data_IF_907391986744
#
_entry.id   IF_907391986744
#
_cell.length_a   1.000
_cell.length_b   1.000
_cell.length_c   1.000
_cell.angle_alpha   90.00
_cell.angle_beta   90.00
_cell.angle_gamma   90.00
#
_symmetry.space_group_name_H-M   'P 1'
#
loop_
_entity.id
_entity.type
_entity.pdbx_description
1 polymer ?
#
# COMPACT_ATOMS: atom_id res chain seq x y z
N UNK A 1 26.07 -11.57 -6.61
CA UNK A 1 25.48 -10.28 -6.43
C UNK A 1 24.19 -10.79 -5.88
N UNK A 2 24.04 -10.51 -4.77
CA UNK A 2 22.51 -10.93 -3.87
C UNK A 2 21.01 -10.53 -4.70
N UNK A 3 19.77 -11.01 -4.50
CA UNK A 3 19.14 -10.25 -5.71
C UNK A 3 18.48 -9.41 -4.99
N UNK A 4 18.45 -9.25 -3.46
CA UNK A 4 18.10 -7.69 -3.12
C UNK A 4 18.88 -6.90 -3.51
N UNK A 5 19.73 -6.68 -4.01
CA UNK A 5 20.40 -5.94 -5.06
C UNK A 5 19.50 -5.68 -6.42
N UNK A 6 18.96 -6.63 -6.92
CA UNK A 6 18.88 -6.40 -8.14
C UNK A 6 17.05 -5.73 -8.39
N UNK A 7 16.82 -5.97 -7.47
CA UNK A 7 14.94 -5.73 -7.20
C UNK A 7 14.82 -3.49 -6.58
N UNK A 8 15.43 -3.66 -5.39
CA UNK A 8 15.84 -2.67 -4.28
C UNK A 8 17.48 -1.96 -4.26
N UNK A 9 17.76 -2.10 -4.91
CA UNK A 9 19.18 -1.28 -4.69
C UNK A 9 19.63 -1.36 -3.39
N UNK A 10 21.10 -1.30 -3.19
CA UNK A 10 22.38 -1.09 -1.84
C UNK A 10 21.55 0.28 -1.11
N UNK A 11 21.30 0.02 -0.02
CA UNK A 11 21.04 1.01 0.84
C UNK A 11 21.84 2.19 0.60
N UNK A 12 21.13 3.44 0.69
CA UNK A 12 21.21 4.49 0.82
C UNK A 12 20.44 5.12 2.06
N UNK A 13 20.77 4.58 3.72
CA UNK A 13 20.20 5.25 4.87
C UNK A 13 20.12 6.97 4.37
N UNK A 14 19.40 7.69 4.19
CA UNK A 14 19.38 9.03 4.64
C UNK A 14 18.36 9.41 5.53
N UNK A 15 18.36 10.75 6.19
CA UNK A 15 17.57 10.96 6.93
C UNK A 15 15.77 11.32 6.61
N UNK A 16 15.07 10.41 7.77
CA UNK A 16 14.17 10.79 7.48
C UNK A 16 13.55 12.03 7.08
N UNK A 17 12.75 12.07 6.25
CA UNK A 17 12.13 13.39 5.57
C UNK A 17 12.13 14.52 6.96
N UNK A 18 13.06 15.89 6.16
CA UNK A 18 12.68 17.00 7.03
C UNK A 18 11.51 17.88 6.26
N UNK A 19 10.27 17.30 6.87
CA UNK A 19 9.53 17.93 7.01
C UNK A 19 9.85 19.36 7.65
N UNK A 20 9.86 20.63 6.49
CA UNK A 20 10.27 22.10 6.94
C UNK A 20 9.58 22.88 5.95
N UNK A 21 8.39 23.78 6.54
CA UNK A 21 8.11 24.52 7.65
C UNK A 21 7.06 24.88 7.53
N UNK A 22 5.71 24.85 8.47
CA UNK A 22 4.57 25.37 8.63
C UNK A 22 3.55 24.11 8.06
N UNK A 23 3.40 23.08 8.05
CA UNK A 23 2.17 22.33 8.11
C UNK A 23 0.96 22.86 8.49
N UNK A 24 0.94 24.35 9.13
CA UNK A 24 -0.56 24.89 9.35
C UNK A 24 -0.63 26.29 8.02
N UNK A 25 0.22 26.54 7.39
CA UNK A 25 -0.16 26.65 6.07
C UNK A 25 -0.85 26.35 5.47
N UNK A 26 -2.20 27.39 5.27
CA UNK A 26 -3.34 26.53 4.30
C UNK A 26 -3.35 27.55 3.33
N UNK A 27 -3.44 26.92 2.01
CA UNK A 27 -4.66 27.31 0.74
C UNK A 27 -5.87 27.80 0.46
N UNK A 28 -6.42 28.82 0.28
CA UNK A 28 -7.82 28.97 -0.37
C UNK A 28 -7.98 28.98 -1.53
N UNK A 29 -9.05 28.08 -2.02
CA UNK A 29 -9.05 27.12 -3.28
C UNK A 29 -10.30 27.89 -3.39
N UNK A 30 -10.72 28.66 -4.34
CA UNK A 30 -11.87 28.86 -4.87
C UNK A 30 -12.51 27.71 -6.02
N UNK A 31 -13.69 27.11 -5.43
CA UNK A 31 -14.25 26.46 -6.72
C UNK A 31 -15.63 26.96 -6.61
N UNK A 32 -16.18 27.18 -7.74
CA UNK A 32 -17.37 28.16 -8.23
C UNK A 32 -17.54 28.94 -7.18
N UNK A 33 -18.63 29.40 -6.74
CA UNK A 33 -18.20 30.83 -5.52
C UNK A 33 -18.18 30.57 -4.20
N UNK A 34 -17.57 29.36 -4.07
CA UNK A 34 -17.22 28.44 -2.64
C UNK A 34 -15.86 29.22 -2.44
N UNK A 35 -15.35 28.85 -1.15
CA UNK A 35 -13.87 29.33 -0.61
C UNK A 35 -13.71 28.17 -0.01
N UNK A 36 -12.40 27.21 0.32
CA UNK A 36 -12.66 26.20 0.63
C UNK A 36 -10.87 26.57 1.59
N UNK A 37 -10.31 25.81 2.27
CA UNK A 37 -9.08 25.89 3.21
C UNK A 37 -8.59 24.40 3.21
N UNK A 38 -7.81 24.36 2.63
CA UNK A 38 -6.73 22.93 2.16
C UNK A 38 -5.38 23.21 2.60
N UNK A 39 -4.89 22.14 3.82
CA UNK A 39 -3.66 22.29 4.07
C UNK A 39 -2.72 22.29 3.06
N UNK A 40 -1.43 23.26 3.13
CA UNK A 40 -0.53 23.19 1.90
C UNK A 40 0.05 21.89 1.93
N UNK A 41 0.27 21.13 2.05
CA UNK A 41 1.08 19.49 1.90
C UNK A 41 -0.28 18.72 1.29
N UNK A 42 -1.65 18.94 1.36
CA UNK A 42 -2.52 18.27 0.31
C UNK A 42 -2.97 19.01 -0.70
N UNK A 43 -2.40 20.47 -0.70
CA UNK A 43 -2.96 21.70 -1.63
C UNK A 43 -2.01 21.60 -2.78
N UNK A 44 -0.63 21.03 -2.81
CA UNK A 44 0.62 20.78 -3.30
C UNK A 44 0.24 19.51 -4.13
N UNK A 45 -0.25 18.79 -3.56
CA UNK A 45 -0.46 17.35 -4.36
C UNK A 45 -2.10 16.80 -5.32
N UNK A 46 -2.96 18.56 -5.20
CA UNK A 46 -3.99 18.27 -6.14
C UNK A 46 -3.72 18.87 -7.39
N UNK A 47 -4.62 18.09 -8.56
CA UNK A 47 -4.43 18.42 -9.73
C UNK A 47 -5.66 19.29 -10.34
N UNK A 48 -5.40 20.47 -10.66
CA UNK A 48 -6.78 21.57 -11.61
C UNK A 48 -6.42 21.40 -12.91
N UNK A 49 -7.60 21.28 -13.35
CA UNK A 49 -7.87 21.12 -14.44
C UNK A 49 -7.80 22.70 -15.21
N UNK A 50 -8.40 23.42 -14.75
CA UNK A 50 -9.04 25.15 -15.34
C UNK A 50 -8.25 26.52 -14.23
N UNK A 51 -8.60 27.36 -14.62
CA UNK A 51 -8.36 28.71 -13.31
C UNK A 51 -7.38 29.11 -13.34
N UNK A 52 -6.84 29.45 -12.39
CA UNK A 52 -5.71 30.63 -11.99
C UNK A 52 -4.99 29.07 -11.40
N UNK A 53 -5.09 28.10 -11.16
CA UNK A 53 -4.37 27.20 -10.34
C UNK A 53 -3.83 25.94 -11.34
N UNK A 54 -4.45 26.06 -12.36
CA UNK A 54 -4.01 25.08 -13.30
C UNK A 54 -3.02 24.16 -13.13
N UNK A 55 -2.64 23.23 -13.39
CA UNK A 55 -1.53 22.43 -13.63
C UNK A 55 -1.12 20.72 -14.27
N UNK A 56 -2.37 20.51 -14.78
CA UNK A 56 -2.77 19.43 -16.01
C UNK A 56 -1.97 19.78 -17.39
N UNK A 57 -1.08 20.62 -17.43
CA UNK A 57 -0.70 21.13 -18.67
C UNK A 57 0.18 19.70 -19.60
N UNK A 58 0.70 18.57 -18.55
CA UNK A 58 1.51 17.33 -18.80
C UNK A 58 0.65 16.55 -19.10
N UNK A 59 -0.44 16.14 -18.84
CA UNK A 59 -1.58 15.19 -19.03
C UNK A 59 -2.06 15.05 -20.16
N UNK A 60 -1.72 15.39 -21.42
CA UNK A 60 -1.93 15.45 -22.28
C UNK A 60 -0.96 14.22 -23.27
N UNK A 61 -1.85 13.50 -23.22
CA UNK A 61 -1.25 12.29 -24.57
C UNK A 61 -2.51 12.29 -24.85
N UNK A 62 -3.00 11.81 -26.07
CA UNK A 62 -4.05 11.83 -27.54
C UNK A 62 -4.26 10.12 -26.63
N UNK A 63 -5.29 9.30 -26.63
CA UNK A 63 -5.45 8.10 -26.13
C UNK A 63 -5.63 7.60 -25.28
N UNK A 64 -5.37 8.54 -23.68
CA UNK A 64 -5.68 8.19 -22.36
C UNK A 64 -6.66 9.01 -21.86
N UNK A 65 -7.62 7.62 -21.06
CA UNK A 65 -8.88 8.18 -20.53
C UNK A 65 -8.47 9.33 -19.43
N UNK A 66 -9.14 10.27 -19.77
CA UNK A 66 -9.67 11.52 -18.38
C UNK A 66 -8.98 11.16 -16.94
N UNK A 67 -7.75 11.58 -16.51
CA UNK A 67 -7.58 11.58 -14.99
C UNK A 67 -8.77 12.13 -14.08
N UNK A 68 -9.37 10.83 -13.47
CA UNK A 68 -10.50 10.64 -12.19
C UNK A 68 -9.92 12.24 -11.27
N UNK A 69 -8.93 12.34 -10.83
CA UNK A 69 -8.38 12.88 -10.04
C UNK A 69 -8.59 14.89 -10.06
N UNK A 70 -8.64 15.15 -11.30
CA UNK A 70 -8.38 16.65 -11.65
C UNK A 70 -9.92 17.19 -11.13
N UNK A 71 -9.30 18.44 -10.16
CA UNK A 71 -10.76 19.08 -9.63
C UNK A 71 -10.55 20.62 -10.76
N UNK A 72 -11.91 20.42 -10.69
CA UNK A 72 -12.53 22.05 -11.77
C UNK A 72 -12.87 22.89 -10.99
N UNK A 73 -12.45 24.15 -10.85
CA UNK A 73 -12.79 24.81 -10.53
C UNK A 73 -13.73 25.74 -10.81
N UNK A 74 -14.48 25.47 -12.31
CA UNK A 74 -15.78 25.98 -13.06
C UNK A 74 -16.40 25.13 -12.48
N UNK A 75 -16.76 24.17 -12.01
CA UNK A 75 -17.64 23.11 -11.62
C UNK A 75 -18.35 23.40 -10.52
N UNK A 76 -19.65 23.50 -10.95
CA UNK A 76 -20.44 23.73 -10.11
C UNK A 76 -21.03 23.02 -8.80
N UNK A 77 -20.75 23.58 -8.00
CA UNK A 77 -21.09 23.08 -6.02
C UNK A 77 -21.79 23.14 -5.51
N UNK A 78 -22.70 22.61 -4.31
CA UNK A 78 -23.69 22.70 -3.85
C UNK A 78 -23.51 22.65 -1.95
N UNK A 79 -23.93 23.67 -1.49
CA UNK A 79 -23.73 23.15 -0.51
C UNK A 79 -25.21 22.83 0.60
N UNK A 80 -25.16 21.34 0.05
CA UNK A 80 -26.70 20.55 0.56
C UNK A 80 -25.80 19.07 0.80
N UNK A 81 -26.43 17.95 1.18
CA UNK A 81 -26.00 16.91 1.68
C UNK A 81 -26.03 15.88 0.81
N UNK A 82 -25.14 15.07 0.22
CA UNK A 82 -25.21 14.25 -0.79
C UNK A 82 -26.39 13.41 -0.75
N UNK A 83 -27.52 13.16 -1.45
CA UNK A 83 -28.64 12.41 -1.27
C UNK A 83 -28.69 10.72 -1.62
N UNK A 84 -26.94 10.81 -2.16
CA UNK A 84 -26.23 9.58 -2.82
C UNK A 84 -24.70 9.74 -1.74
N UNK A 85 -24.48 8.12 -1.99
CA UNK A 85 -22.83 7.85 -1.65
C UNK A 85 -22.07 8.14 -2.64
N UNK A 86 -20.68 8.40 -2.63
CA UNK A 86 -20.02 8.22 -3.54
C UNK A 86 -19.78 6.75 -4.82
N UNK A 87 -19.62 6.98 -5.57
CA UNK A 87 -19.92 5.29 -6.29
C UNK A 87 -18.35 4.86 -6.20
N UNK A 88 -18.36 3.26 -6.52
CA UNK A 88 -17.16 2.89 -6.83
C UNK A 88 -16.22 3.13 -7.95
N UNK A 89 -15.00 3.40 -7.90
CA UNK A 89 -14.05 4.05 -8.53
C UNK A 89 -14.29 5.51 -9.09
N UNK A 90 -15.00 6.54 -8.72
CA UNK A 90 -14.96 8.00 -8.94
C UNK A 90 -14.28 8.69 -9.45
N UNK A 91 -14.88 9.44 -10.23
CA UNK A 91 -14.22 10.41 -10.94
C UNK A 91 -14.59 11.80 -10.31
N UNK A 92 -14.29 12.86 -10.64
CA UNK A 92 -14.49 14.28 -9.80
C UNK A 92 -15.51 14.81 -11.08
N UNK A 93 -15.43 14.57 -11.90
CA UNK A 93 -16.37 15.28 -13.16
C UNK A 93 -17.74 14.12 -13.17
N UNK A 94 -17.92 12.92 -12.49
CA UNK A 94 -18.90 12.55 -12.22
C UNK A 94 -19.60 12.61 -10.68
N UNK A 95 -18.49 13.34 -10.27
CA UNK A 95 -19.76 13.83 -8.86
C UNK A 95 -20.97 14.63 -8.92
N UNK A 96 -22.00 14.51 -8.06
CA UNK A 96 -22.83 15.27 -8.34
C UNK A 96 -22.45 16.58 -7.68
N UNK A 97 -22.96 17.97 -7.56
CA UNK A 97 -22.49 19.38 -7.13
C UNK A 97 -22.53 19.37 -5.43
N UNK A 98 -23.33 18.64 -4.92
CA UNK A 98 -23.24 18.17 -3.48
C UNK A 98 -21.95 17.30 -3.28
N UNK A 99 -21.87 16.21 -3.81
CA UNK A 99 -20.54 15.67 -3.60
C UNK A 99 -19.56 16.26 -3.79
N UNK A 100 -19.21 17.05 -4.92
CA UNK A 100 -17.78 18.05 -5.18
C UNK A 100 -18.07 18.96 -4.10
N UNK A 101 -18.99 19.28 -3.75
CA UNK A 101 -18.40 20.30 -2.36
C UNK A 101 -17.58 19.58 -1.11
N UNK A 102 -18.57 18.25 -0.29
CA UNK A 102 -18.39 17.50 0.78
C UNK A 102 -16.64 17.16 0.11
N UNK A 103 -16.54 16.58 -1.22
CA UNK A 103 -15.15 16.27 -1.36
C UNK A 103 -14.02 17.13 -1.19
N UNK A 104 -14.40 18.97 -1.85
CA UNK A 104 -13.33 19.42 -1.39
C UNK A 104 -13.18 20.24 -0.32
N UNK A 105 -14.34 19.87 0.27
CA UNK A 105 -14.28 20.16 2.15
C UNK A 105 -13.58 19.15 2.80
N UNK A 106 -13.71 17.93 2.39
CA UNK A 106 -13.02 16.57 3.09
C UNK A 106 -11.56 16.86 2.67
N UNK A 107 -10.88 17.50 1.91
CA UNK A 107 -9.59 17.60 1.43
C UNK A 107 -9.10 18.67 2.61
N UNK A 108 -9.56 19.74 3.08
CA UNK A 108 -9.55 19.99 4.44
C UNK A 108 -8.86 19.39 5.82
N UNK A 109 -9.81 18.02 5.63
CA UNK A 109 -9.95 17.01 6.79
C UNK A 109 -9.16 15.64 6.50
N UNK A 110 -7.89 15.78 5.86
CA UNK A 110 -7.56 14.28 5.16
C UNK A 110 -7.64 12.93 5.81
N UNK A 111 -7.71 13.18 7.41
CA UNK A 111 -7.06 12.20 7.92
C UNK A 111 -8.65 11.60 8.71
N UNK A 112 -9.76 12.03 7.97
CA UNK A 112 -11.03 11.48 8.43
C UNK A 112 -11.35 10.41 7.42
N UNK A 113 -11.86 9.30 7.72
CA UNK A 113 -12.15 7.68 7.23
C UNK A 113 -13.52 7.54 7.08
N UNK A 114 -14.51 8.69 6.97
CA UNK A 114 -15.47 8.77 7.12
C UNK A 114 -16.36 8.31 5.52
N UNK A 115 -15.55 8.69 4.34
CA UNK A 115 -15.94 8.95 2.74
C UNK A 115 -14.69 8.34 2.21
N UNK A 116 -14.61 7.06 2.02
CA UNK A 116 -13.64 6.03 1.35
C UNK A 116 -13.68 6.67 -0.54
N UNK A 117 -14.84 7.17 -0.94
CA UNK A 117 -14.44 7.71 -2.30
C UNK A 117 -14.21 8.34 -2.23
N UNK A 118 -13.92 9.53 -1.54
CA UNK A 118 -13.44 10.98 -1.59
C UNK A 118 -11.62 10.26 -1.29
N UNK A 119 -11.62 9.05 -0.43
CA UNK A 119 -9.89 9.27 -0.27
C UNK A 119 -9.72 8.42 -1.56
N UNK A 120 -10.49 7.57 -2.33
CA UNK A 120 -9.71 7.02 -3.60
C UNK A 120 -9.56 8.11 -4.67
N UNK A 121 -10.51 8.89 -4.89
CA UNK A 121 -9.84 10.19 -5.41
C UNK A 121 -9.02 10.86 -5.49
N UNK A 122 -8.52 11.15 -4.19
CA UNK A 122 -7.66 12.14 -3.56
C UNK A 122 -5.77 10.80 -4.07
N UNK A 123 -5.94 9.65 -3.91
CA UNK A 123 -5.33 8.34 -3.78
C UNK A 123 -5.50 8.44 -5.96
N UNK A 124 -5.75 8.60 -6.13
CA UNK A 124 -5.35 8.64 -7.90
C UNK A 124 -4.44 9.08 -7.78
N UNK A 125 -4.85 11.01 -7.83
CA UNK A 125 -3.74 11.78 -8.12
C UNK A 125 -2.35 11.69 -6.99
N UNK A 126 -2.56 11.37 -6.39
CA UNK A 126 -1.30 10.94 -5.58
C UNK A 126 -0.40 9.89 -6.18
N UNK A 127 -1.06 8.55 -6.50
CA UNK A 127 -0.40 7.68 -7.95
C UNK A 127 -0.68 8.34 -9.15
N UNK A 128 -0.36 9.31 -9.95
CA UNK A 128 -0.03 10.07 -10.89
C UNK A 128 0.90 10.60 -10.66
N UNK A 129 1.39 11.25 -9.28
CA UNK A 129 2.61 12.10 -8.80
C UNK A 129 3.61 10.80 -8.68
N UNK A 130 3.59 10.03 -7.77
CA UNK A 130 4.06 8.41 -8.20
C UNK A 130 4.80 8.22 -9.50
N UNK A 131 3.65 7.83 -10.16
CA UNK A 131 3.69 7.67 -12.15
C UNK A 131 4.82 8.50 -12.38
N UNK A 132 4.49 9.56 -12.82
CA UNK A 132 5.25 10.90 -13.89
C UNK A 132 6.56 10.82 -12.89
N UNK A 133 7.07 10.67 -11.72
CA UNK A 133 8.14 11.05 -11.18
C UNK A 133 8.21 12.17 -10.53
N UNK A 134 7.37 13.27 -10.11
CA UNK A 134 6.64 14.43 -9.76
C UNK A 134 6.42 14.24 -8.29
N UNK A 135 7.22 14.81 -7.39
CA UNK A 135 6.31 14.81 -5.67
C UNK A 135 6.88 13.10 -5.09
N UNK A 136 7.27 12.69 -5.56
CA UNK A 136 7.08 10.90 -5.47
C UNK A 136 7.23 10.93 -3.95
N UNK A 137 7.62 11.71 -2.95
CA UNK A 137 8.16 11.77 -1.40
C UNK A 137 7.06 12.39 -0.67
N UNK A 138 6.42 13.09 -1.20
CA UNK A 138 5.19 13.96 -0.27
C UNK A 138 4.04 12.75 -1.13
N UNK A 139 4.13 12.20 -1.86
CA UNK A 139 2.86 11.41 -2.13
C UNK A 139 2.85 10.20 -1.98
N UNK A 140 4.11 9.56 -1.64
CA UNK A 140 4.26 8.17 -0.51
C UNK A 140 3.88 8.19 0.50
N UNK A 141 3.94 10.08 1.68
CA UNK A 141 4.16 10.17 2.99
C UNK A 141 2.96 10.56 3.24
N UNK A 142 1.85 11.06 2.10
CA UNK A 142 0.73 11.42 2.53
C UNK A 142 -0.17 10.12 2.31
N UNK A 143 0.34 9.06 1.04
CA UNK A 143 -0.40 7.73 1.14
C UNK A 143 -0.38 6.98 2.47
N UNK A 144 0.86 7.00 3.22
CA UNK A 144 0.96 6.13 4.24
C UNK A 144 0.46 6.42 5.06
N UNK A 145 0.15 8.34 5.10
CA UNK A 145 -0.16 8.37 6.43
C UNK A 145 -1.79 8.70 6.58
N UNK A 146 -2.73 8.40 5.51
CA UNK A 146 -4.07 7.71 5.28
C UNK A 146 -3.76 6.16 5.41
N UNK A 147 -2.66 5.62 4.64
CA UNK A 147 -3.20 3.86 4.82
C UNK A 147 -2.94 3.43 6.17
N UNK A 148 -2.51 4.59 7.34
CA UNK A 148 -2.59 3.81 8.98
C UNK A 148 -3.42 5.01 9.74
N UNK A 149 -4.01 5.40 9.40
CA UNK A 149 -5.26 5.76 9.53
C UNK A 149 -6.37 5.53 9.40
N UNK A 150 -6.87 4.91 8.48
CA UNK A 150 -8.25 4.42 7.74
C UNK A 150 -8.32 2.70 8.17
N UNK A 151 -9.22 2.71 8.25
CA UNK A 151 -9.73 1.09 8.65
C UNK A 151 -10.47 0.79 7.31
N UNK A 152 -10.18 0.45 6.71
CA UNK A 152 -11.26 0.37 5.22
C UNK A 152 -9.98 -0.62 4.49
N UNK A 153 -10.70 -1.94 4.18
CA UNK A 153 -10.25 -2.83 3.71
C UNK A 153 -9.59 -2.44 1.90
N UNK A 154 -10.70 -2.57 1.34
CA UNK A 154 -10.49 -1.66 0.30
C UNK A 154 -9.50 -0.47 0.03
N UNK A 155 -9.44 0.38 0.07
CA UNK A 155 -8.52 1.35 0.59
C UNK A 155 -7.20 0.78 1.04
N UNK A 156 -7.02 -0.31 2.15
CA UNK A 156 -5.69 -0.22 2.83
C UNK A 156 -5.01 -1.67 1.34
N UNK A 157 -6.04 -1.87 0.51
CA UNK A 157 -5.59 -2.88 -0.42
C UNK A 157 -4.75 -1.87 -1.34
N UNK A 158 -5.20 -0.64 -2.21
CA UNK A 158 -5.10 -0.22 -2.93
C UNK A 158 -3.99 0.50 -2.70
N UNK A 159 -4.17 1.28 -1.34
CA UNK A 159 -3.35 2.25 -0.49
C UNK A 159 -1.89 1.32 -0.47
N UNK A 160 -1.33 0.12 -0.04
CA UNK A 160 -0.63 -0.83 0.18
C UNK A 160 0.18 -1.35 -1.25
N UNK A 161 -1.00 -1.98 -2.29
CA UNK A 161 -0.49 -2.27 -3.47
C UNK A 161 0.03 -0.54 -4.25
N UNK A 162 0.18 0.37 -3.59
CA UNK A 162 0.48 1.31 -4.22
C UNK A 162 2.26 1.69 -3.86
N UNK A 163 2.04 1.61 -2.56
CA UNK A 163 3.33 1.71 -1.73
C UNK A 163 4.40 0.54 -1.93
N UNK A 164 3.64 -0.59 -2.39
CA UNK A 164 4.63 -1.79 -2.82
C UNK A 164 4.78 -1.21 -4.63
N UNK A 165 4.38 -0.87 -5.07
CA UNK A 165 4.27 -0.28 -6.73
C UNK A 165 5.01 1.20 -6.51
N UNK A 166 5.17 1.64 -5.85
CA UNK A 166 6.36 2.37 -6.18
C UNK A 166 7.40 2.48 -5.42
N UNK A 167 7.82 1.57 -4.48
CA UNK A 167 8.98 0.46 -4.04
C UNK A 167 9.91 -0.09 -5.08
N UNK A 168 8.93 -0.60 -5.84
CA UNK A 168 9.60 -1.26 -6.93
C UNK A 168 10.17 -0.58 -8.11
N UNK A 169 9.23 0.71 -8.60
CA UNK A 169 9.69 1.27 -9.39
C UNK A 169 11.00 1.94 -9.40
N UNK A 170 11.20 2.65 -8.02
CA UNK A 170 11.98 3.49 -7.55
C UNK A 170 13.41 2.64 -6.72
N UNK A 171 13.15 1.66 -6.72
CA UNK A 171 14.20 0.57 -5.95
C UNK A 171 14.34 1.25 -4.03
N UNK A 172 13.17 1.79 -3.71
CA UNK A 172 13.04 2.13 -2.48
C UNK A 172 12.52 1.35 -1.41
N UNK A 173 13.16 0.67 -0.69
CA UNK A 173 12.60 0.56 0.32
C UNK A 173 11.68 0.98 1.70
N UNK A 174 12.02 1.99 2.09
CA UNK A 174 11.97 2.99 2.72
C UNK A 174 10.29 3.29 2.48
N UNK A 175 9.80 3.34 1.46
CA UNK A 175 8.32 3.57 1.15
C UNK A 175 7.74 2.04 1.41
N UNK A 176 7.96 1.22 1.81
CA UNK A 176 7.22 0.17 2.38
C UNK A 176 7.15 0.21 4.00
N UNK A 177 7.36 1.62 4.87
CA UNK A 177 7.29 1.76 5.97
C UNK A 177 5.85 1.83 6.53
N UNK A 178 5.40 2.20 5.90
CA UNK A 178 4.53 2.97 6.08
C UNK A 178 2.92 2.22 6.09
N UNK A 179 3.38 0.74 5.88
CA UNK A 179 2.67 -0.63 5.35
C UNK A 179 1.87 -1.17 6.77
N UNK A 180 0.61 -1.14 7.04
CA UNK A 180 0.05 -1.97 8.28
C UNK A 180 0.07 -3.50 7.30
N UNK A 181 1.60 -4.29 7.88
CA UNK A 181 1.57 -5.92 7.08
C UNK A 181 0.26 -6.53 7.40
N UNK A 182 -0.60 -6.33 8.08
CA UNK A 182 -1.86 -7.23 8.45
C UNK A 182 -2.63 -7.01 7.47
N UNK A 183 -2.85 -6.31 6.64
CA UNK A 183 -4.02 -5.84 5.71
C UNK A 183 -3.87 -6.05 4.85
N UNK A 184 -2.27 -6.40 4.35
CA UNK A 184 -2.12 -6.40 3.14
C UNK A 184 -2.57 -8.62 2.36
N UNK A 185 -2.49 -8.85 1.22
CA UNK A 185 -2.47 -10.21 0.60
C UNK A 185 -1.44 -10.72 1.09
N UNK A 186 -1.26 -12.16 1.71
CA UNK A 186 -0.40 -13.05 1.93
C UNK A 186 0.52 -13.09 1.25
N UNK A 187 0.51 -13.06 -0.05
CA UNK A 187 2.02 -13.09 -0.79
C UNK A 187 2.99 -12.26 -0.66
N UNK A 188 1.83 -10.92 -1.14
CA UNK A 188 2.53 -9.38 -0.67
C UNK A 188 3.48 -9.45 0.79
N UNK A 189 2.53 -9.94 1.73
CA UNK A 189 2.77 -9.70 3.21
C UNK A 189 4.54 -10.49 3.37
N UNK A 190 4.41 -12.09 3.28
CA UNK A 190 5.68 -12.50 2.89
C UNK A 190 6.98 -11.64 2.15
N UNK A 191 6.46 -11.43 0.88
CA UNK A 191 7.35 -10.44 -0.14
C UNK A 191 7.61 -9.39 0.62
N UNK A 192 7.17 -8.49 1.31
CA UNK A 192 7.65 -7.00 2.14
C UNK A 192 8.14 -7.45 3.28
N UNK A 193 8.17 -8.87 4.14
CA UNK A 193 8.80 -9.11 5.01
C UNK A 193 10.27 -9.04 5.52
N UNK A 194 9.76 -10.63 4.31
CA UNK A 194 11.59 -11.07 3.64
C UNK A 194 12.54 -9.82 3.00
N UNK A 195 11.88 -8.67 2.25
CA UNK A 195 13.07 -7.91 1.61
C UNK A 195 13.41 -6.54 2.67
N UNK A 196 11.93 -6.63 3.67
CA UNK A 196 12.06 -5.03 4.56
C UNK A 196 13.07 -5.77 5.97
N UNK A 197 12.92 -6.88 5.99
CA UNK A 197 13.84 -7.43 7.60
C UNK A 197 14.59 -8.81 7.44
N UNK A 198 14.51 -9.24 6.17
CA UNK A 198 15.61 -10.15 5.40
C UNK A 198 15.00 -11.70 6.21
N UNK A 199 14.23 -11.77 7.31
CA UNK A 199 13.52 -13.17 7.11
C UNK A 199 12.03 -12.96 7.62
N UNK A 200 11.77 -14.08 8.34
CA UNK A 200 10.29 -14.24 8.76
C UNK A 200 10.21 -14.63 10.10
N UNK A 201 9.59 -14.32 11.58
CA UNK A 201 9.91 -14.43 12.05
C UNK A 201 9.02 -16.11 12.78
N UNK A 202 8.72 -16.80 13.75
CA UNK A 202 7.80 -17.51 14.10
C UNK A 202 5.92 -17.26 13.89
N UNK A 203 6.09 -15.91 14.57
CA UNK A 203 4.67 -15.31 14.19
C UNK A 203 4.19 -14.95 12.77
N UNK A 204 5.07 -14.54 11.87
CA UNK A 204 4.97 -14.27 10.85
C UNK A 204 4.08 -15.67 10.06
N UNK A 205 5.36 -17.06 9.99
CA UNK A 205 4.91 -17.81 9.69
C UNK A 205 3.62 -18.93 10.22
N UNK A 206 3.24 -18.32 11.45
CA UNK A 206 1.99 -18.71 12.27
C UNK A 206 0.82 -18.03 11.49
N UNK A 207 0.87 -16.97 10.81
CA UNK A 207 -0.15 -15.93 10.59
C UNK A 207 -0.30 -16.44 9.22
N UNK A 208 0.25 -16.78 8.47
CA UNK A 208 0.21 -17.49 7.27
C UNK A 208 0.11 -18.92 6.74
N UNK A 209 -0.09 -19.43 8.62
CA UNK A 209 0.35 -20.96 8.02
C UNK A 209 -1.11 -21.56 7.11
N UNK A 210 -2.15 -21.01 6.75
CA UNK A 210 -3.24 -21.64 6.25
C UNK A 210 -2.75 -21.63 4.86
N UNK A 211 -2.26 -20.26 4.09
CA UNK A 211 -1.90 -20.08 2.97
C UNK A 211 -0.49 -20.94 2.72
N UNK A 212 0.12 -21.14 3.81
CA UNK A 212 1.47 -22.11 3.39
C UNK A 212 1.32 -23.93 3.86
N UNK A 213 0.19 -23.87 3.82
CA UNK A 213 -0.75 -25.29 3.41
C UNK A 213 -1.11 -26.35 4.30
N UNK A 214 -1.02 -25.75 5.99
CA UNK A 214 -1.29 -26.21 7.21
C UNK A 214 -2.62 -26.41 7.25
N UNK A 215 -3.25 -27.75 7.13
CA UNK A 215 -4.55 -28.04 7.09
C UNK A 215 -5.22 -27.97 8.36
N UNK A 216 -4.45 -28.01 9.51
CA UNK A 216 -4.65 -28.38 10.83
C UNK A 216 -4.88 -26.90 11.67
N UNK A 217 -5.51 -26.23 12.07
CA UNK A 217 -5.27 -24.88 12.81
C UNK A 217 -5.41 -24.87 13.92
N UNK A 218 -5.92 -26.04 14.80
CA UNK A 218 -6.35 -26.09 15.98
C UNK A 218 -5.16 -26.10 17.03
N UNK A 219 -4.03 -26.29 17.33
CA UNK A 219 -3.12 -26.54 17.94
C UNK A 219 -2.22 -24.79 18.19
N UNK A 220 -2.65 -23.85 16.89
CA UNK A 220 -2.06 -22.80 16.37
C UNK A 220 -3.17 -21.70 17.04
N UNK A 221 -4.41 -22.21 17.62
CA UNK A 221 -5.54 -21.31 18.24
C UNK A 221 -5.82 -21.82 19.54
N UNK A 222 -5.60 -23.24 19.97
CA UNK A 222 -5.50 -23.99 20.90
C UNK A 222 -4.86 -22.83 21.99
N UNK A 223 -3.04 -23.35 21.74
CA UNK A 223 -1.89 -22.59 21.97
C UNK A 223 -1.09 -22.38 21.32
N UNK A 224 -1.16 -20.75 20.93
CA UNK A 224 -0.50 -20.39 19.98
C UNK A 224 0.94 -19.99 20.81
N UNK A 225 0.97 -19.53 22.21
CA UNK A 225 2.65 -19.36 22.75
C UNK A 225 3.37 -20.86 22.44
N UNK A 226 2.88 -21.83 23.06
CA UNK A 226 3.51 -22.91 22.63
C UNK A 226 3.58 -23.79 21.35
N UNK A 227 2.83 -23.35 20.72
CA UNK A 227 3.40 -23.34 18.98
C UNK A 227 4.36 -22.67 18.70
N UNK A 228 4.18 -21.44 18.65
CA UNK A 228 5.37 -20.35 18.91
C UNK A 228 6.50 -20.83 19.11
N UNK A 229 6.65 -21.33 20.47
CA UNK A 229 8.02 -21.97 21.18
C UNK A 229 8.49 -22.67 20.39
N UNK A 230 7.60 -23.75 20.22
CA UNK A 230 8.15 -25.24 19.18
C UNK A 230 8.76 -24.93 17.79
N UNK A 231 8.11 -24.20 17.51
CA UNK A 231 8.65 -23.08 15.96
C UNK A 231 9.62 -22.74 15.82
N UNK A 232 9.89 -22.10 17.07
CA UNK A 232 11.06 -21.29 17.29
C UNK A 232 12.15 -21.90 17.78
N UNK A 233 12.18 -23.37 18.63
CA UNK A 233 13.43 -24.37 18.64
C UNK A 233 13.32 -24.70 16.99
N UNK A 234 12.54 -25.00 16.68
CA UNK A 234 13.08 -25.65 15.27
C UNK A 234 13.89 -24.82 14.34
N UNK A 235 13.51 -23.45 14.06
CA UNK A 235 13.89 -22.53 13.40
C UNK A 235 15.74 -22.65 13.48
N UNK A 236 15.78 -22.33 14.87
CA UNK A 236 17.28 -22.53 15.56
C UNK A 236 18.01 -23.61 15.34
N UNK A 237 16.75 -24.39 15.39
CA UNK A 237 17.84 -26.10 14.93
C UNK A 237 18.37 -26.18 13.69
N UNK A 238 17.68 -25.57 12.75
CA UNK A 238 17.48 -25.96 11.08
C UNK A 238 18.72 -24.88 10.66
N UNK A 239 18.32 -23.43 11.14
CA UNK A 239 19.16 -22.48 10.19
C UNK A 239 20.01 -21.94 11.62
N UNK A 240 19.90 -22.18 12.51
CA UNK A 240 21.08 -21.55 13.70
C UNK A 240 20.10 -20.27 13.84
N UNK A 241 19.60 -19.77 13.60
CA UNK A 241 18.84 -18.93 14.16
C UNK A 241 16.94 -18.55 14.41
N UNK A 242 16.98 -17.90 15.27
CA UNK A 242 15.26 -17.63 15.53
C UNK A 242 13.96 -17.56 14.46
N UNK A 243 14.89 -17.38 13.18
CA UNK A 243 14.07 -16.87 12.01
C UNK A 243 14.22 -18.12 10.66
N UNK A 244 13.14 -17.60 9.89
CA UNK A 244 13.69 -18.29 8.51
C UNK A 244 14.20 -17.03 7.49
N UNK A 245 15.05 -17.29 7.48
CA UNK A 245 16.33 -15.97 6.35
C UNK A 245 15.58 -16.29 5.56
N UNK A 246 16.19 -14.96 4.43
CA UNK A 246 16.28 -14.86 3.06
C UNK A 246 17.26 -15.46 2.69
N UNK A 247 18.25 -15.94 2.65
CA UNK A 247 19.68 -16.55 2.81
C UNK A 247 19.43 -17.50 1.94
N UNK A 248 18.08 -18.62 2.52
CA UNK A 248 17.72 -19.73 2.06
C UNK A 248 17.01 -19.43 0.70
N UNK A 249 16.93 -18.60 0.70
CA UNK A 249 15.98 -18.34 -1.15
C UNK A 249 17.49 -17.96 -1.82
N UNK A 250 17.28 -19.08 -2.81
CA UNK A 250 18.73 -18.64 -3.62
C UNK A 250 18.20 -17.20 -4.91
N UNK A 251 19.06 -16.51 -5.36
CA UNK A 251 19.01 -15.38 -6.01
C UNK A 251 18.89 -15.47 -7.04
N UNK A 252 17.93 -16.15 -7.68
CA UNK A 252 17.57 -15.99 -9.56
C UNK A 252 15.60 -16.17 -9.39
N UNK A 253 15.25 -15.77 -9.33
CA UNK A 253 13.94 -15.50 -9.96
C UNK A 253 12.76 -16.25 -9.27
N UNK A 254 11.76 -16.42 -8.57
CA UNK A 254 10.73 -16.86 -8.11
C UNK A 254 10.02 -17.12 -9.45
N UNK A 255 9.58 -18.33 -9.97
CA UNK A 255 9.51 -19.05 -10.84
C UNK A 255 7.91 -18.36 -11.26
N UNK A 256 7.29 -17.93 -10.48
CA UNK A 256 5.48 -17.14 -10.27
C UNK A 256 5.95 -15.92 -9.98
N UNK A 257 5.16 -15.12 -10.38
CA UNK A 257 5.03 -13.52 -9.91
C UNK A 257 3.38 -13.24 -9.63
N UNK A 258 3.33 -11.99 -8.72
CA UNK A 258 2.19 -11.90 -8.13
C UNK A 258 2.68 -9.87 -9.08
N UNK A 259 1.18 -9.88 -9.67
CA UNK A 259 0.73 -8.24 -10.04
C UNK A 259 0.49 -7.25 -9.09
N UNK A 260 1.06 -6.30 -8.41
CA UNK A 260 0.71 -5.20 -8.24
C UNK A 260 0.13 -4.13 -8.94
N UNK A 261 -1.11 -3.45 -8.68
CA UNK A 261 -1.75 -2.63 -9.59
C UNK A 261 -1.96 -1.52 -9.01
N UNK A 262 -1.77 -0.33 -9.35
CA UNK A 262 -2.44 1.11 -8.87
C UNK A 262 -3.65 1.19 -9.32
N UNK A 263 -4.48 1.85 -8.55
CA UNK A 263 -6.23 1.44 -8.51
C UNK A 263 -6.53 3.09 -10.01
N UNK A 264 -5.51 4.31 -10.00
CA UNK A 264 -5.96 5.32 -10.61
C UNK A 264 -5.97 4.04 -12.63
N UNK A 265 -7.31 4.36 -13.01
CA UNK A 265 -7.47 3.45 -14.00
C UNK A 265 -7.23 4.43 -15.49
N UNK A 266 -6.71 6.07 -14.83
CA UNK A 266 -6.39 6.45 -15.94
C UNK A 266 -5.34 6.63 -16.75
N UNK A 267 -4.17 5.24 -15.41
CA UNK A 267 -2.52 5.25 -15.86
C UNK A 267 -2.85 4.05 -17.28
N UNK A 268 -1.92 4.13 -18.27
CA UNK A 268 -1.95 2.84 -19.23
C UNK A 268 -1.79 1.69 -18.22
N UNK A 269 -2.48 0.63 -18.47
CA UNK A 269 -2.21 -0.91 -17.98
C UNK A 269 -1.43 -1.18 -17.86
N UNK A 270 -0.17 -1.43 -18.76
CA UNK A 270 0.80 -1.61 -19.02
C UNK A 270 2.08 -0.73 -17.70
N UNK A 271 1.92 0.41 -17.82
CA UNK A 271 2.56 1.14 -17.32
C UNK A 271 2.57 1.06 -15.32
N UNK A 272 1.02 0.87 -14.91
CA UNK A 272 -0.13 0.94 -14.02
C UNK A 272 0.07 -0.39 -13.20
N UNK A 273 1.26 -1.82 -14.06
CA UNK A 273 0.94 -2.86 -13.06
C UNK A 273 2.67 -3.04 -13.24
N UNK A 274 2.94 -3.28 -11.68
CA UNK A 274 4.20 -4.38 -12.10
C UNK A 274 4.43 -5.86 -11.69
N UNK A 275 5.04 -6.86 -11.75
CA UNK A 275 4.96 -7.87 -11.27
C UNK A 275 6.47 -8.01 -9.94
N UNK A 276 6.09 -8.73 -8.99
CA UNK A 276 6.83 -8.87 -7.80
C UNK A 276 7.32 -10.25 -7.66
N UNK A 277 8.22 -10.59 -7.21
CA UNK A 277 8.16 -12.26 -6.53
C UNK A 277 7.05 -12.70 -6.24
N UNK A 278 6.49 -13.73 -6.30
CA UNK A 278 5.78 -14.55 -5.62
C UNK A 278 6.48 -15.31 -4.62
N UNK A 279 6.77 -15.20 -3.50
CA UNK A 279 7.33 -15.55 -2.43
C UNK A 279 6.54 -16.49 -1.54
N UNK A 280 5.36 -16.56 -1.67
CA UNK A 280 4.45 -17.41 -0.74
C UNK A 280 4.62 -18.82 -1.68
N UNK A 281 4.38 -18.93 -3.28
CA UNK A 281 4.26 -19.89 -3.95
C UNK A 281 6.05 -20.38 -4.30
N UNK A 282 7.00 -19.19 -4.04
CA UNK A 282 8.41 -20.05 -3.81
C UNK A 282 8.26 -21.32 -3.54
N UNK A 283 9.09 -22.19 -4.08
CA UNK A 283 9.59 -23.79 -3.56
C UNK A 283 10.39 -23.60 -2.70
N UNK A 284 11.36 -22.65 -2.36
CA UNK A 284 12.81 -22.41 -1.51
C UNK A 284 11.93 -21.91 0.02
N UNK A 285 10.74 -20.79 -0.09
CA UNK A 285 9.76 -20.40 0.97
C UNK A 285 8.74 -21.81 1.28
N UNK A 286 8.32 -21.89 0.35
CA UNK A 286 7.12 -22.91 0.75
C UNK A 286 7.52 -24.17 1.62
N UNK A 287 7.87 -24.88 0.69
CA UNK A 287 8.39 -26.31 1.11
C UNK A 287 8.72 -25.87 2.66
N UNK A 288 10.36 -25.80 3.39
CA UNK A 288 10.72 -25.52 4.13
C UNK A 288 9.99 -24.82 5.07
N UNK A 289 9.15 -23.86 5.21
CA UNK A 289 7.95 -23.31 6.09
C UNK A 289 6.88 -24.04 6.29
N UNK A 290 6.72 -25.14 5.38
CA UNK A 290 5.46 -25.84 5.36
C UNK A 290 5.72 -27.58 6.50
N UNK A 291 7.56 -27.73 5.95
CA UNK A 291 7.44 -28.68 6.41
C UNK A 291 8.19 -28.43 8.08
N UNK A 292 8.15 -26.91 8.35
CA UNK A 292 8.47 -26.90 9.91
C UNK A 292 7.23 -26.69 10.59
N UNK A 293 5.99 -26.45 9.65
CA UNK A 293 4.31 -26.06 10.31
C UNK A 293 4.06 -27.37 10.69
N UNK A 294 3.95 -28.54 9.72
CA UNK A 294 3.38 -30.17 10.14
C UNK A 294 4.31 -30.58 10.88
N UNK A 295 5.72 -30.62 11.19
CA UNK A 295 5.93 -30.68 12.73
C UNK A 295 5.93 -30.14 13.33
N UNK A 296 5.68 -28.81 13.75
CA UNK A 296 5.66 -28.09 14.56
C UNK A 296 4.24 -28.89 15.24
N UNK A 297 3.15 -28.77 14.05
CA UNK A 297 2.03 -29.23 14.84
C UNK A 297 1.52 -30.93 15.11
N UNK A 298 2.22 -31.37 14.53
CA UNK A 298 2.72 -33.04 15.08
C UNK A 298 3.12 -32.93 16.72
N UNK A 299 4.21 -32.63 16.68
CA UNK A 299 4.52 -32.27 18.45
C UNK A 299 3.68 -31.81 19.35
N UNK A 300 2.63 -30.86 19.00
CA UNK A 300 1.50 -30.35 20.32
C UNK A 300 0.37 -31.66 20.43
N UNK A 301 0.39 -32.58 19.49
CA UNK A 301 -0.31 -33.91 19.65
C UNK A 301 0.08 -34.79 20.75
N UNK A 302 1.11 -34.97 20.55
CA UNK A 302 2.00 -36.06 21.53
C UNK A 302 2.33 -35.63 22.61
N UNK A 303 1.55 -34.53 23.36
CA UNK A 303 1.44 -34.45 25.05
C UNK A 303 0.07 -34.50 25.64
N UNK A 304 -0.73 -35.34 24.98
CA UNK A 304 -2.33 -35.87 25.60
C UNK A 304 -2.13 -37.56 25.74
N UNK A 305 -1.48 -37.78 25.90
CA UNK A 305 -1.16 -39.40 26.81
C UNK A 305 -0.94 -39.26 28.12
#
# INVERSE_FOLDING_TARGET
>A
MGFLSTIFGKDMALPAPKISNDPHAARKVRIDAHHYIIPKEVYDLLWFGDGRHKNTQEFVKEGMVAEPSIIFGKSSVIREDPTTKVEFYPSYDSLTPEQKYHYVKWLGKIDKSDDVGYAFLFLYGLERHIHAGSMVEQAVSMISRMHQKFDNESFNYYSSNTLVWAAHKYRRVEFLNGLKMDTMPPGTQIFVKLYTKGHLTPNDIMILSKELGLADQDFIKDDPELFEAKLLERLIKKYGEPNFPLSEVPGSSSETTISVRLANFSLPEAERTVEIPDMLNNKYVREPLQELLEKTNRSGRLIVI
#
